data_IF_189681170376
#
_entry.id   IF_189681170376
#
_cell.length_a   1.000
_cell.length_b   1.000
_cell.length_c   1.000
_cell.angle_alpha   90.00
_cell.angle_beta   90.00
_cell.angle_gamma   90.00
#
_symmetry.space_group_name_H-M   'P 1'
#
loop_
_entity.id
_entity.type
_entity.pdbx_description
1 polymer ?
#
# COMPACT_ATOMS: atom_id res chain seq x y z
N UNK A 1 -4.25 -62.45 -29.39
CA UNK A 1 -5.69 -61.56 -29.16
C UNK A 1 -5.65 -61.64 -27.80
N UNK A 2 -5.46 -60.58 -27.00
CA UNK A 2 -5.04 -58.88 -27.09
C UNK A 2 -4.37 -58.31 -26.04
N UNK A 3 -3.36 -57.16 -26.89
CA UNK A 3 -2.65 -56.44 -25.88
C UNK A 3 -3.53 -54.90 -25.07
N UNK A 4 -3.87 -55.11 -24.18
CA UNK A 4 -4.46 -53.63 -23.68
C UNK A 4 -3.47 -52.60 -23.28
N UNK A 5 -3.49 -51.95 -24.02
CA UNK A 5 -2.12 -50.48 -23.66
C UNK A 5 -3.07 -49.91 -23.09
N UNK A 6 -3.12 -49.43 -21.56
CA UNK A 6 -4.01 -48.44 -21.07
C UNK A 6 -3.29 -47.16 -21.27
N UNK A 7 -4.37 -46.11 -21.57
CA UNK A 7 -3.21 -44.80 -21.95
C UNK A 7 -3.53 -44.41 -20.67
N UNK A 8 -2.75 -43.82 -19.78
CA UNK A 8 -3.27 -42.84 -19.11
C UNK A 8 -2.82 -41.81 -19.41
N UNK A 9 -4.05 -40.79 -19.87
CA UNK A 9 -4.22 -39.15 -19.75
C UNK A 9 -3.50 -38.85 -18.87
N UNK A 10 -2.53 -37.77 -18.93
CA UNK A 10 -2.30 -36.94 -18.23
C UNK A 10 -3.44 -35.61 -18.17
N UNK A 11 -3.91 -35.47 -17.67
CA UNK A 11 -5.04 -33.99 -17.50
C UNK A 11 -3.97 -32.85 -16.59
N UNK A 12 -3.01 -32.38 -17.41
CA UNK A 12 -2.43 -30.92 -16.65
C UNK A 12 -3.37 -29.96 -16.56
N UNK A 13 -3.89 -30.45 -15.52
CA UNK A 13 -4.91 -29.17 -14.72
C UNK A 13 -4.03 -27.72 -14.80
N UNK A 14 -4.28 -27.19 -15.66
CA UNK A 14 -3.49 -25.39 -15.79
C UNK A 14 -3.84 -24.96 -14.37
N UNK A 15 -2.84 -25.39 -13.21
CA UNK A 15 -2.96 -24.22 -12.46
C UNK A 15 -2.92 -23.25 -12.51
N UNK A 16 -2.87 -22.59 -13.46
CA UNK A 16 -2.72 -21.42 -13.99
C UNK A 16 -3.90 -20.16 -13.55
N UNK A 17 -5.03 -20.95 -13.59
CA UNK A 17 -6.34 -20.25 -13.16
C UNK A 17 -6.07 -19.47 -11.69
N UNK A 18 -5.04 -19.65 -10.68
CA UNK A 18 -5.23 -19.10 -10.00
C UNK A 18 -4.68 -17.32 -10.19
N UNK A 19 -5.57 -16.27 -10.21
CA UNK A 19 -5.38 -15.20 -10.39
C UNK A 19 -3.95 -14.50 -9.75
N UNK A 20 -2.97 -14.87 -9.15
CA UNK A 20 -1.71 -14.53 -8.77
C UNK A 20 -0.56 -14.68 -9.46
N UNK A 21 -0.64 -14.46 -10.93
CA UNK A 21 0.10 -15.09 -11.65
C UNK A 21 0.39 -14.13 -13.04
N UNK A 22 1.71 -14.00 -13.68
CA UNK A 22 1.37 -12.98 -15.28
C UNK A 22 0.86 -13.97 -16.05
N UNK A 23 -0.29 -13.50 -16.76
CA UNK A 23 -0.65 -14.38 -17.48
C UNK A 23 0.04 -14.54 -18.47
N UNK A 24 0.19 -15.94 -19.61
CA UNK A 24 1.28 -16.35 -20.19
C UNK A 24 1.34 -15.53 -21.61
N UNK A 25 -0.01 -15.12 -22.29
CA UNK A 25 -0.29 -13.58 -23.20
C UNK A 25 0.40 -12.12 -22.57
N UNK A 26 0.08 -12.18 -21.34
CA UNK A 26 1.07 -11.11 -21.15
C UNK A 26 2.53 -11.23 -21.00
N UNK A 27 2.61 -12.20 -20.60
CA UNK A 27 4.75 -12.53 -20.74
C UNK A 27 5.24 -12.32 -21.85
N UNK A 28 4.22 -13.07 -22.96
CA UNK A 28 4.76 -13.22 -24.34
C UNK A 28 4.78 -11.60 -24.97
N UNK A 29 3.77 -10.85 -24.64
CA UNK A 29 3.86 -9.47 -25.08
C UNK A 29 5.31 -9.08 -24.42
N UNK A 30 5.31 -9.09 -22.92
CA UNK A 30 6.17 -8.57 -22.32
C UNK A 30 8.06 -8.69 -23.18
N UNK A 31 8.17 -10.19 -23.43
CA UNK A 31 9.01 -10.88 -24.04
C UNK A 31 9.68 -10.18 -25.85
N UNK A 32 8.38 -10.00 -26.30
CA UNK A 32 8.62 -9.63 -27.29
C UNK A 32 8.69 -7.55 -27.47
N UNK A 33 8.26 -6.93 -26.47
CA UNK A 33 8.52 -5.51 -25.96
C UNK A 33 9.34 -4.79 -25.07
N UNK A 34 10.33 -5.69 -24.70
CA UNK A 34 10.84 -5.29 -23.69
C UNK A 34 12.59 -6.71 -23.54
N UNK A 35 13.75 -5.95 -23.02
CA UNK A 35 14.66 -6.98 -22.43
C UNK A 35 14.60 -7.86 -21.65
N UNK A 36 14.88 -8.88 -21.96
CA UNK A 36 14.93 -9.99 -20.43
C UNK A 36 14.80 -9.22 -19.27
N UNK A 37 16.22 -8.82 -19.28
CA UNK A 37 16.23 -8.08 -17.78
C UNK A 37 15.31 -7.22 -17.11
N UNK A 38 14.66 -6.40 -18.01
CA UNK A 38 13.40 -5.66 -17.95
C UNK A 38 12.49 -6.48 -17.29
N UNK A 39 12.37 -7.74 -18.15
CA UNK A 39 11.10 -8.59 -17.88
C UNK A 39 11.12 -9.21 -16.55
N UNK A 40 12.69 -9.60 -16.24
CA UNK A 40 12.78 -10.42 -14.82
C UNK A 40 12.56 -9.41 -13.99
N UNK A 41 12.88 -8.04 -14.09
CA UNK A 41 12.34 -6.70 -12.83
C UNK A 41 10.29 -6.94 -12.70
N UNK A 42 10.11 -6.88 -14.15
CA UNK A 42 8.63 -6.78 -14.02
C UNK A 42 8.02 -8.07 -13.29
N UNK A 43 7.93 -9.05 -13.56
CA UNK A 43 7.63 -10.11 -13.34
C UNK A 43 7.86 -10.76 -12.18
N UNK A 44 9.08 -10.48 -11.37
CA UNK A 44 9.70 -11.24 -9.94
C UNK A 44 9.79 -12.48 -9.59
N UNK A 45 10.11 -12.84 -11.06
CA UNK A 45 9.80 -14.81 -10.73
C UNK A 45 10.56 -15.43 -9.68
N UNK A 46 11.62 -14.31 -8.77
CA UNK A 46 12.63 -14.92 -8.12
C UNK A 46 11.75 -15.11 -6.86
N UNK A 47 10.41 -14.50 -5.93
CA UNK A 47 9.74 -14.34 -5.09
C UNK A 47 8.52 -15.43 -5.38
N UNK A 48 7.89 -15.50 -3.81
CA UNK A 48 6.40 -16.20 -3.69
C UNK A 48 5.32 -16.06 -4.93
N UNK A 49 4.88 -15.11 -5.13
CA UNK A 49 3.67 -14.20 -5.53
C UNK A 49 4.58 -12.98 -5.72
N UNK A 50 5.48 -13.36 -7.32
CA UNK A 50 6.04 -11.65 -7.26
C UNK A 50 5.24 -10.64 -8.19
N UNK A 51 4.50 -11.05 -9.32
CA UNK A 51 3.48 -10.04 -10.06
C UNK A 51 2.26 -11.00 -10.85
N UNK A 52 1.50 -10.24 -11.09
CA UNK A 52 0.21 -10.92 -11.79
C UNK A 52 -0.52 -10.04 -12.49
N UNK A 53 -1.14 -10.39 -13.55
CA UNK A 53 -2.10 -10.02 -13.87
C UNK A 53 -2.15 -9.70 -15.91
N UNK A 54 -2.73 -9.71 -16.84
CA UNK A 54 -3.13 -9.35 -17.84
C UNK A 54 -3.74 -10.58 -18.37
N UNK A 55 -3.70 -11.09 -19.80
CA UNK A 55 -4.63 -11.71 -20.34
C UNK A 55 -5.57 -11.12 -21.39
N UNK A 56 -6.14 -12.16 -22.10
CA UNK A 56 -6.51 -12.00 -23.58
C UNK A 56 -7.24 -10.38 -23.30
N UNK A 57 -6.97 -9.83 -23.95
CA UNK A 57 -8.24 -7.74 -23.50
C UNK A 57 -9.50 -8.05 -24.60
N UNK A 58 -10.12 -9.13 -25.02
CA UNK A 58 -11.33 -9.35 -25.69
C UNK A 58 -12.50 -8.91 -25.65
N UNK A 59 -12.76 -8.51 -23.72
CA UNK A 59 -14.61 -8.73 -23.26
C UNK A 59 -14.08 -7.25 -23.36
N UNK A 60 -15.53 -6.74 -23.97
CA UNK A 60 -15.41 -5.29 -23.82
C UNK A 60 -16.44 -5.41 -22.38
N UNK A 61 -15.69 -4.30 -21.89
CA UNK A 61 -16.26 -3.55 -20.90
C UNK A 61 -16.15 -2.17 -20.46
N UNK A 62 -16.83 -1.42 -19.31
CA UNK A 62 -16.59 -0.27 -19.09
C UNK A 62 -15.50 0.22 -18.11
N UNK A 63 -14.95 -0.87 -17.48
CA UNK A 63 -13.81 -1.15 -16.12
C UNK A 63 -12.96 -0.73 -17.14
N UNK A 64 -11.59 0.44 -16.13
CA UNK A 64 -10.18 0.39 -16.93
C UNK A 64 -9.74 -0.66 -15.93
N UNK A 65 -8.37 -0.75 -16.55
CA UNK A 65 -7.10 -1.64 -16.07
C UNK A 65 -6.90 -0.78 -14.61
N UNK A 66 -6.18 -1.56 -13.91
CA UNK A 66 -6.13 -0.89 -12.39
C UNK A 66 -4.98 -1.87 -12.08
N UNK A 67 -4.20 -1.19 -11.51
CA UNK A 67 -2.73 -1.40 -10.80
C UNK A 67 -2.97 -1.19 -9.30
N UNK A 68 -2.42 -2.30 -8.86
CA UNK A 68 -2.29 -2.16 -7.43
C UNK A 68 -1.07 -2.39 -6.61
N UNK A 69 -1.02 -1.37 -5.87
CA UNK A 69 0.61 -1.29 -5.18
C UNK A 69 0.40 -1.47 -3.55
N UNK A 70 0.86 -2.62 -3.43
CA UNK A 70 1.24 -3.13 -1.82
C UNK A 70 2.00 -2.23 -0.80
N UNK A 71 1.88 -2.46 0.24
CA UNK A 71 2.68 -1.91 1.51
C UNK A 71 3.32 -2.81 2.05
N UNK A 72 4.45 -2.20 3.07
CA UNK A 72 5.51 -2.94 3.59
C UNK A 72 5.52 -4.08 4.16
N UNK A 73 6.43 -4.92 3.63
CA UNK A 73 6.43 -6.59 3.61
C UNK A 73 5.59 -7.32 2.98
N UNK A 74 5.20 -6.81 2.07
CA UNK A 74 4.14 -7.76 1.55
C UNK A 74 4.42 -8.06 -0.36
N UNK A 75 3.69 -8.32 -0.75
CA UNK A 75 4.10 -8.89 -2.12
C UNK A 75 2.83 -8.58 -2.95
N UNK A 76 2.52 -8.45 -4.49
CA UNK A 76 1.47 -8.32 -5.46
C UNK A 76 0.50 -9.46 -4.87
N UNK A 77 1.07 -10.88 -4.66
CA UNK A 77 0.12 -11.86 -4.66
C UNK A 77 -0.82 -11.62 -3.64
N UNK A 78 -0.59 -11.20 -2.65
CA UNK A 78 -1.36 -10.57 -1.57
C UNK A 78 -2.47 -10.39 -1.92
N UNK A 79 -3.04 -9.34 -2.83
CA UNK A 79 -3.99 -8.71 -3.57
C UNK A 79 -4.93 -9.74 -3.95
N UNK A 80 -4.98 -11.14 -4.37
CA UNK A 80 -5.36 -12.36 -4.68
C UNK A 80 -6.86 -12.21 -4.05
N UNK A 81 -7.08 -12.14 -3.02
CA UNK A 81 -8.33 -11.69 -2.34
C UNK A 81 -9.18 -10.97 -2.92
N UNK A 82 -8.60 -9.54 -3.08
CA UNK A 82 -8.70 -8.28 -3.78
C UNK A 82 -9.32 -8.52 -4.98
N UNK A 83 -8.27 -9.08 -5.99
CA UNK A 83 -8.89 -9.59 -7.18
C UNK A 83 -10.08 -10.79 -7.00
N UNK A 84 -10.01 -11.49 -6.47
CA UNK A 84 -10.86 -12.30 -6.72
C UNK A 84 -11.86 -11.93 -5.72
N UNK A 85 -12.70 -10.67 -4.97
CA UNK A 85 -13.90 -10.08 -4.61
C UNK A 85 -14.46 -9.52 -5.91
N UNK A 86 -13.42 -8.62 -6.47
CA UNK A 86 -13.19 -8.15 -7.56
C UNK A 86 -14.19 -9.00 -8.85
N UNK A 87 -13.27 -9.37 -9.45
CA UNK A 87 -14.03 -10.45 -10.26
C UNK A 87 -15.19 -11.38 -9.81
N UNK A 88 -15.66 -11.98 -8.68
CA UNK A 88 -16.75 -12.34 -7.85
C UNK A 88 -17.92 -11.56 -7.93
N UNK A 89 -17.34 -9.84 -8.29
CA UNK A 89 -18.29 -9.01 -8.71
C UNK A 89 -18.16 -8.06 -10.25
N UNK A 90 -18.10 -9.18 -10.89
CA UNK A 90 -18.02 -9.03 -12.60
C UNK A 90 -16.89 -7.77 -13.03
N UNK A 91 -16.07 -7.71 -12.46
CA UNK A 91 -14.89 -6.63 -12.99
C UNK A 91 -14.20 -8.03 -13.79
N UNK A 92 -13.44 -7.18 -14.90
CA UNK A 92 -12.61 -8.34 -15.57
C UNK A 92 -11.28 -8.57 -15.19
N UNK A 93 -10.98 -10.17 -14.70
CA UNK A 93 -9.50 -10.08 -13.97
C UNK A 93 -8.33 -9.58 -14.77
N UNK A 94 -8.38 -9.99 -15.72
CA UNK A 94 -7.05 -9.27 -16.92
C UNK A 94 -7.61 -7.97 -17.05
N UNK A 95 -7.94 -7.56 -16.26
CA UNK A 95 -7.39 -5.88 -16.28
C UNK A 95 -6.79 -5.35 -14.45
N UNK A 96 -6.78 -6.71 -13.63
CA UNK A 96 -6.35 -6.38 -12.73
C UNK A 96 -4.51 -6.52 -13.00
N UNK A 97 -3.69 -5.36 -12.43
CA UNK A 97 -2.01 -5.60 -12.18
C UNK A 97 -2.21 -5.45 -11.06
N UNK A 98 -1.01 -6.31 -10.91
CA UNK A 98 0.40 -5.72 -9.75
C UNK A 98 1.57 -6.07 -9.89
N UNK A 99 2.71 -5.54 -9.12
CA UNK A 99 4.19 -5.89 -9.33
C UNK A 99 4.52 -5.53 -7.86
N UNK A 100 5.89 -6.73 -7.45
CA UNK A 100 6.39 -6.30 -6.36
C UNK A 100 7.07 -5.87 -6.40
N UNK A 101 7.12 -4.67 -5.27
CA UNK A 101 8.40 -3.26 -5.48
C UNK A 101 9.43 -3.89 -4.21
N UNK A 102 10.31 -3.75 -3.96
CA UNK A 102 11.09 -4.21 -3.39
C UNK A 102 11.69 -5.64 -2.93
N UNK A 103 11.88 -6.22 -1.72
CA UNK A 103 12.24 -7.63 -1.26
C UNK A 103 11.06 -8.75 -1.38
N UNK A 104 9.51 -7.52 -1.52
CA UNK A 104 8.48 -8.94 -1.40
C UNK A 104 8.63 -9.11 0.03
N UNK A 105 7.55 -10.04 0.98
CA UNK A 105 7.52 -10.47 2.16
C UNK A 105 8.69 -10.73 2.93
N UNK A 106 9.13 -9.76 4.08
CA UNK A 106 10.06 -9.81 4.99
C UNK A 106 9.64 -9.34 6.29
N UNK A 107 9.04 -10.33 7.18
CA UNK A 107 8.79 -10.44 8.60
C UNK A 107 9.31 -9.69 9.10
N UNK A 108 8.84 -8.14 10.06
CA UNK A 108 9.35 -7.42 11.01
C UNK A 108 10.80 -6.71 10.29
N UNK A 109 10.83 -6.65 9.09
CA UNK A 109 11.89 -5.75 8.43
C UNK A 109 11.08 -4.47 8.78
N UNK A 110 11.49 -3.10 9.08
CA UNK A 110 10.85 -1.58 9.55
C UNK A 110 12.14 -0.92 8.90
N UNK A 111 13.79 -1.79 8.09
CA UNK A 111 14.71 -1.24 7.45
C UNK A 111 14.35 -0.77 6.21
N UNK A 112 12.89 -0.22 5.66
CA UNK A 112 13.14 0.06 4.20
C UNK A 112 12.34 1.34 4.22
N UNK A 113 12.75 2.06 3.20
CA UNK A 113 12.63 3.35 3.28
C UNK A 113 12.13 3.60 1.31
N UNK A 114 11.12 4.47 1.49
CA UNK A 114 10.66 4.67 -0.03
C UNK A 114 11.36 5.25 -0.67
N UNK A 115 12.05 4.08 -1.59
CA UNK A 115 13.65 4.89 -2.29
C UNK A 115 13.49 5.24 -3.89
N UNK A 116 14.14 5.96 -4.46
CA UNK A 116 13.36 6.36 -6.15
C UNK A 116 13.42 4.39 -6.88
N UNK A 117 14.65 4.06 -6.48
CA UNK A 117 14.55 2.33 -7.05
C UNK A 117 12.74 1.69 -6.83
N UNK A 118 12.01 1.71 -5.95
CA UNK A 118 10.54 1.50 -5.58
C UNK A 118 9.57 2.36 -6.42
N UNK A 119 9.94 3.62 -6.37
CA UNK A 119 8.99 4.29 -7.52
C UNK A 119 9.07 4.29 -8.80
N UNK A 120 10.56 3.89 -9.28
CA UNK A 120 10.72 3.73 -10.38
C UNK A 120 10.03 2.63 -10.79
N UNK A 121 10.21 1.64 -10.19
CA UNK A 121 9.52 0.07 -10.41
C UNK A 121 7.96 -0.02 -10.46
N UNK A 122 7.32 1.00 -9.63
CA UNK A 122 5.90 1.19 -9.91
C UNK A 122 5.66 2.14 -10.95
N UNK A 123 6.36 3.16 -11.31
CA UNK A 123 6.30 4.05 -12.40
C UNK A 123 6.07 3.54 -13.73
N UNK A 124 7.03 2.39 -13.94
CA UNK A 124 7.32 1.32 -15.13
C UNK A 124 6.18 0.57 -15.25
N UNK A 125 6.07 -0.17 -13.86
CA UNK A 125 5.13 -1.14 -13.87
C UNK A 125 3.70 -0.02 -14.38
N UNK A 126 3.49 1.31 -14.41
CA UNK A 126 1.65 1.80 -14.61
C UNK A 126 2.00 2.03 -15.66
N UNK A 127 2.95 2.73 -16.98
CA UNK A 127 3.76 3.11 -18.14
C UNK A 127 3.56 1.32 -18.90
N UNK A 128 3.88 0.49 -18.72
CA UNK A 128 3.84 -0.98 -18.70
C UNK A 128 2.53 -1.52 -19.11
N UNK A 129 1.42 -1.24 -17.83
CA UNK A 129 -0.01 -1.17 -18.02
C UNK A 129 -0.53 -0.81 -19.09
N UNK A 130 -0.47 0.88 -19.22
CA UNK A 130 -0.54 1.70 -20.27
C UNK A 130 -0.23 1.13 -21.39
N UNK A 131 1.02 0.68 -21.96
CA UNK A 131 1.14 0.42 -23.11
C UNK A 131 0.74 -0.75 -23.66
N UNK A 132 0.64 -2.21 -22.70
CA UNK A 132 0.54 -3.44 -22.69
C UNK A 132 -1.08 -3.48 -23.00
N UNK A 133 -1.98 -2.74 -22.54
CA UNK A 133 -3.93 -2.36 -22.09
C UNK A 133 -3.92 -1.52 -23.37
N UNK A 134 -2.97 -0.79 -23.80
CA UNK A 134 -3.73 0.28 -24.98
C UNK A 134 -4.69 1.46 -24.43
N UNK A 135 -4.91 1.36 -23.18
CA UNK A 135 -6.30 1.88 -22.35
C UNK A 135 -5.49 3.73 -22.22
N UNK A 136 -6.30 4.53 -22.81
CA UNK A 136 -5.84 6.34 -22.48
C UNK A 136 -5.86 6.20 -20.97
N UNK A 137 -6.68 5.98 -20.32
CA UNK A 137 -6.51 5.95 -19.26
C UNK A 137 -6.48 4.74 -17.71
N UNK A 138 -5.91 4.63 -16.92
CA UNK A 138 -5.84 2.90 -16.02
C UNK A 138 -6.68 3.96 -14.37
N UNK A 139 -6.62 2.88 -13.69
CA UNK A 139 -6.68 3.27 -11.83
C UNK A 139 -5.95 2.88 -11.42
N UNK A 140 -5.76 3.40 -10.12
CA UNK A 140 -4.61 3.16 -9.21
C UNK A 140 -5.12 2.93 -7.86
N UNK A 141 -4.48 1.67 -7.23
CA UNK A 141 -5.17 1.52 -5.96
C UNK A 141 -3.70 1.25 -4.88
N UNK A 142 -3.24 2.57 -4.05
CA UNK A 142 -1.79 2.50 -3.16
C UNK A 142 -2.30 2.18 -1.75
N UNK A 143 -1.80 1.19 -0.77
CA UNK A 143 -1.96 0.54 0.16
C UNK A 143 -0.86 0.84 1.38
N UNK A 144 -1.56 1.19 2.25
CA UNK A 144 0.01 1.68 3.21
C UNK A 144 1.10 2.22 2.96
N UNK A 145 2.27 2.09 2.64
CA UNK A 145 3.93 2.51 2.33
C UNK A 145 3.11 2.37 0.53
N UNK A 146 2.59 1.78 0.12
CA UNK A 146 2.53 1.93 -1.38
C UNK A 146 2.05 2.86 -1.62
N UNK A 147 0.55 3.44 -0.80
CA UNK A 147 0.08 4.95 -1.49
C UNK A 147 1.36 6.02 -1.79
N UNK A 148 1.58 6.48 -0.61
CA UNK A 148 2.97 7.46 -1.06
C UNK A 148 3.76 7.12 -1.75
N UNK A 149 4.20 6.04 -2.39
CA UNK A 149 5.04 5.56 -3.72
C UNK A 149 4.51 5.83 -4.52
N UNK A 150 3.21 5.80 -4.88
CA UNK A 150 2.02 5.39 -6.02
C UNK A 150 2.12 6.97 -6.46
N UNK A 151 1.47 7.81 -5.59
CA UNK A 151 1.77 9.00 -5.50
C UNK A 151 2.66 9.76 -5.86
N UNK A 152 4.05 9.22 -5.40
CA UNK A 152 5.33 9.97 -6.52
C UNK A 152 5.29 9.03 -7.23
N UNK A 153 5.11 7.83 -7.85
CA UNK A 153 5.29 7.71 -9.23
C UNK A 153 4.24 8.02 -10.28
N UNK A 154 3.05 8.87 -9.75
CA UNK A 154 2.16 9.22 -11.50
C UNK A 154 2.43 11.25 -11.07
N UNK A 155 3.25 11.74 -9.90
CA UNK A 155 4.04 13.23 -9.63
C UNK A 155 4.56 13.25 -10.63
N UNK A 156 5.64 11.73 -10.65
CA UNK A 156 6.90 11.95 -11.70
C UNK A 156 8.40 12.96 -11.20
N UNK A 157 8.69 13.65 -12.14
CA UNK A 157 9.72 14.83 -11.41
C UNK A 157 10.62 14.27 -11.02
N UNK A 158 12.17 14.51 -9.92
CA UNK A 158 13.09 13.98 -9.66
C UNK A 158 12.65 12.86 -8.42
N UNK A 159 13.68 11.79 -8.34
CA UNK A 159 13.44 11.70 -7.18
C UNK A 159 14.36 12.01 -5.99
N UNK A 160 13.75 11.70 -4.92
CA UNK A 160 13.38 12.72 -3.53
C UNK A 160 15.14 12.17 -2.97
N UNK A 161 15.90 11.16 -3.12
CA UNK A 161 17.04 10.22 -2.51
C UNK A 161 18.10 10.12 -3.55
N UNK A 162 17.42 10.80 -4.96
CA UNK A 162 18.40 10.87 -6.27
C UNK A 162 18.25 11.67 -7.00
N UNK A 163 18.46 13.07 -6.46
CA UNK A 163 17.79 14.15 -7.59
C UNK A 163 18.39 14.09 -9.03
N UNK A 164 19.57 13.17 -9.35
CA UNK A 164 19.97 13.50 -10.50
C UNK A 164 19.32 12.74 -11.58
N UNK A 165 18.11 11.54 -11.22
CA UNK A 165 17.41 10.63 -11.54
C UNK A 165 16.01 11.53 -11.88
N UNK A 166 15.54 11.66 -12.87
CA UNK A 166 14.30 11.83 -13.18
C UNK A 166 13.20 11.01 -13.40
N UNK A 167 12.45 10.80 -13.14
CA UNK A 167 10.82 9.86 -13.21
C UNK A 167 10.34 10.46 -14.49
N UNK A 168 10.33 11.53 -14.69
CA UNK A 168 9.53 11.90 -16.35
C UNK A 168 8.50 12.96 -15.71
N UNK A 169 7.73 13.45 -16.58
CA UNK A 169 6.46 13.92 -16.60
C UNK A 169 5.39 13.54 -15.35
N UNK A 170 4.43 14.03 -15.15
CA UNK A 170 3.24 13.58 -14.33
C UNK A 170 2.59 13.00 -15.21
N UNK A 171 2.09 11.55 -14.83
CA UNK A 171 1.13 10.58 -15.52
C UNK A 171 -0.54 10.85 -15.08
N UNK A 172 -0.67 12.19 -14.45
CA UNK A 172 -1.87 12.67 -14.14
C UNK A 172 -3.11 12.73 -15.08
N UNK A 173 -2.90 12.98 -16.61
CA UNK A 173 -3.56 12.72 -17.61
C UNK A 173 -3.86 11.25 -18.15
N UNK A 174 -2.94 9.69 -17.57
CA UNK A 174 -3.22 8.86 -17.82
C UNK A 174 -3.98 8.26 -16.36
N UNK A 175 -4.36 8.87 -15.28
CA UNK A 175 -4.48 8.11 -14.25
C UNK A 175 -6.08 8.79 -14.54
N UNK A 176 -7.00 8.09 -14.59
CA UNK A 176 -7.95 8.51 -14.44
C UNK A 176 -8.97 8.37 -12.48
N UNK A 177 -8.91 7.41 -12.02
CA UNK A 177 -9.26 7.74 -10.48
C UNK A 177 -8.10 6.72 -9.45
N UNK A 178 -7.64 7.47 -8.71
CA UNK A 178 -6.55 6.86 -7.48
C UNK A 178 -7.36 6.48 -6.23
N UNK A 179 -7.39 5.74 -5.46
CA UNK A 179 -7.50 5.20 -4.23
C UNK A 179 -6.53 5.42 -3.90
N UNK A 180 -6.28 5.83 -2.46
CA UNK A 180 -5.37 5.31 -1.26
C UNK A 180 -6.27 4.67 -0.33
N UNK A 181 -5.57 3.61 0.14
CA UNK A 181 -6.15 2.84 1.17
C UNK A 181 -4.71 2.48 2.43
N UNK A 182 -6.04 3.27 3.59
CA UNK A 182 -4.90 2.86 4.96
C UNK A 182 -3.38 3.52 4.13
N UNK A 183 -3.30 5.08 3.75
CA UNK A 183 -1.67 5.41 2.74
C UNK A 183 -1.54 6.06 3.80
N UNK A 184 0.07 5.97 3.96
CA UNK A 184 0.91 6.74 5.28
C UNK A 184 1.20 8.00 4.38
N UNK A 185 0.00 8.84 3.85
CA UNK A 185 0.64 10.40 2.95
C UNK A 185 0.51 11.37 3.66
N UNK A 186 0.68 11.33 5.18
CA UNK A 186 1.07 12.88 5.80
C UNK A 186 2.28 12.19 6.76
N UNK A 187 1.99 10.91 7.15
CA UNK A 187 2.92 9.99 8.37
C UNK A 187 2.35 9.19 8.41
N UNK A 188 2.86 8.41 9.32
CA UNK A 188 3.00 6.89 10.54
C UNK A 188 2.52 7.05 11.56
N UNK A 189 1.58 6.56 12.46
CA UNK A 189 2.08 6.01 13.73
C UNK A 189 2.85 5.10 13.97
N UNK A 190 3.40 4.41 13.01
CA UNK A 190 4.73 3.60 13.18
C UNK A 190 5.61 4.52 13.43
N UNK A 191 6.15 5.49 13.27
CA UNK A 191 6.93 6.51 13.64
C UNK A 191 6.99 7.19 14.61
N UNK A 192 5.96 6.84 15.71
CA UNK A 192 6.12 6.96 17.47
C UNK A 192 7.62 6.25 17.43
N UNK A 193 7.57 5.35 16.77
CA UNK A 193 9.49 4.33 17.24
C UNK A 193 10.39 4.92 16.07
N UNK A 194 10.94 6.32 16.16
CA UNK A 194 11.94 5.94 14.98
C UNK A 194 12.92 5.75 14.90
N UNK A 195 13.49 4.19 15.00
CA UNK A 195 14.52 3.97 15.05
C UNK A 195 14.65 3.22 14.16
N UNK A 196 14.08 2.80 13.33
CA UNK A 196 13.80 1.97 12.03
C UNK A 196 13.86 2.86 10.33
N UNK A 197 14.58 2.55 9.32
CA UNK A 197 14.51 3.68 8.41
C UNK A 197 13.57 3.68 7.64
N UNK A 198 12.63 2.93 7.72
CA UNK A 198 11.10 3.20 7.65
C UNK A 198 10.05 5.02 8.05
N UNK A 199 11.41 4.80 8.92
CA UNK A 199 11.23 6.45 9.58
C UNK A 199 12.20 7.56 9.51
N UNK A 200 12.84 7.57 8.63
CA UNK A 200 13.73 8.71 8.14
C UNK A 200 13.32 10.04 7.66
N UNK A 201 13.62 10.60 7.97
CA UNK A 201 13.48 11.76 7.49
C UNK A 201 13.65 12.38 6.22
N UNK A 202 14.16 11.81 5.43
CA UNK A 202 14.72 11.74 3.57
C UNK A 202 13.15 10.82 2.78
N UNK A 203 12.87 10.16 2.92
CA UNK A 203 12.91 8.76 2.18
C UNK A 203 11.54 7.71 2.88
N UNK A 204 11.63 8.23 4.48
CA UNK A 204 10.76 8.02 5.45
C UNK A 204 8.85 8.45 5.72
N UNK A 205 8.32 7.91 6.35
CA UNK A 205 6.93 7.95 6.52
C UNK A 205 6.91 9.22 8.19
N UNK A 206 8.18 9.54 8.72
CA UNK A 206 8.01 10.55 9.67
C UNK A 206 7.65 11.51 8.88
N UNK A 207 6.71 12.27 10.08
CA UNK A 207 5.77 13.62 9.62
C UNK A 207 7.09 14.58 9.03
N UNK A 208 6.64 14.95 8.07
CA UNK A 208 7.45 16.26 7.13
C UNK A 208 9.12 15.52 7.08
N UNK A 209 8.92 14.29 6.39
CA UNK A 209 9.81 14.12 6.03
C UNK A 209 10.11 14.31 3.87
N UNK A 210 11.42 14.62 3.88
CA UNK A 210 11.27 15.49 2.51
C UNK A 210 10.38 14.75 1.26
N UNK A 211 10.28 12.83 1.27
CA UNK A 211 9.47 12.46 0.38
C UNK A 211 8.01 12.79 0.49
N UNK A 212 7.56 12.78 1.93
CA UNK A 212 6.04 12.98 2.17
C UNK A 212 5.84 14.63 2.05
N UNK A 213 6.90 15.52 1.88
CA UNK A 213 6.51 16.84 1.53
C UNK A 213 6.67 17.36 -0.17
N UNK A 214 7.28 16.43 -0.26
CA UNK A 214 7.39 16.71 -1.89
C UNK A 214 6.00 15.66 -2.92
N UNK A 215 5.58 14.89 -2.16
CA UNK A 215 4.51 13.94 -3.10
C UNK A 215 3.04 14.90 -2.43
N UNK A 216 3.32 15.84 -1.16
CA UNK A 216 2.56 17.31 -0.63
C UNK A 216 2.18 18.47 -1.37
N UNK A 217 3.14 18.73 -2.14
CA UNK A 217 3.29 20.04 -2.10
C UNK A 217 2.40 20.51 -3.69
N UNK A 218 2.38 19.36 -4.48
CA UNK A 218 1.18 19.35 -5.20
C UNK A 218 -0.52 18.88 -4.89
N UNK A 219 -1.38 19.22 -5.58
CA UNK A 219 -2.81 19.08 -5.33
C UNK A 219 -3.21 18.23 -6.26
N UNK A 220 -4.13 17.51 -6.61
CA UNK A 220 -5.23 16.85 -7.43
C UNK A 220 -4.59 16.42 -8.89
N UNK A 221 -2.86 16.31 -8.71
CA UNK A 221 -2.41 15.25 -9.52
C UNK A 221 -2.21 13.69 -9.57
N UNK A 222 -2.80 13.58 -8.74
CA UNK A 222 -2.62 12.17 -8.77
C UNK A 222 -3.60 11.57 -9.74
N UNK A 223 -4.74 12.10 -9.96
CA UNK A 223 -5.91 11.90 -11.37
C UNK A 223 -6.81 12.44 -12.03
N UNK A 224 -7.43 12.59 -13.00
CA UNK A 224 -8.37 13.24 -13.81
C UNK A 224 -9.43 13.38 -13.36
N UNK A 225 -10.05 12.65 -12.58
CA UNK A 225 -11.73 12.32 -12.31
C UNK A 225 -11.65 11.95 -10.57
N UNK A 226 -11.17 11.75 -10.31
CA UNK A 226 -11.13 11.69 -8.60
C UNK A 226 -10.18 10.61 -8.14
N UNK A 227 -9.64 11.10 -6.70
CA UNK A 227 -8.62 10.73 -6.15
C UNK A 227 -9.78 10.35 -4.59
N UNK A 228 -9.28 9.12 -4.06
CA UNK A 228 -10.18 9.04 -2.49
C UNK A 228 -8.52 8.25 -1.76
N UNK A 229 -9.68 8.76 -0.55
CA UNK A 229 -8.52 7.92 0.58
C UNK A 229 -9.51 7.44 1.70
N UNK A 230 -9.58 6.14 1.96
CA UNK A 230 -9.66 5.32 2.81
C UNK A 230 -9.04 4.81 3.51
N UNK A 231 -9.64 5.16 4.57
CA UNK A 231 -8.86 5.20 6.19
C UNK A 231 -10.13 4.84 7.29
N UNK A 232 -9.50 4.03 8.32
CA UNK A 232 -9.74 3.51 9.47
C UNK A 232 -9.51 4.16 11.04
N UNK A 233 -10.91 4.75 11.94
CA UNK A 233 -10.30 4.79 12.94
C UNK A 233 -9.73 3.75 13.91
N UNK A 234 -9.96 2.49 13.30
CA UNK A 234 -9.23 1.14 13.77
C UNK A 234 -7.77 1.17 13.63
N UNK A 235 -7.11 1.86 12.59
CA UNK A 235 -5.92 1.43 11.89
C UNK A 235 -4.89 1.71 13.14
N UNK A 236 -4.13 1.37 13.88
CA UNK A 236 -3.22 1.80 14.50
C UNK A 236 -1.12 1.76 13.74
N UNK A 237 -1.39 1.22 12.58
CA UNK A 237 -0.32 1.11 11.91
C UNK A 237 0.44 2.28 11.44
N UNK A 238 -0.45 2.75 10.59
CA UNK A 238 -0.74 4.19 9.50
C UNK A 238 -1.24 5.29 10.47
N UNK A 239 -2.36 4.85 11.61
CA UNK A 239 -2.91 5.79 12.04
C UNK A 239 -4.25 6.31 11.52
N UNK A 240 -5.11 6.43 11.97
CA UNK A 240 -6.27 7.50 11.59
C UNK A 240 -5.60 8.74 11.79
N UNK A 241 -4.92 9.23 13.10
CA UNK A 241 -4.71 10.47 13.19
C UNK A 241 -2.82 10.12 13.08
N UNK A 242 -1.95 11.26 12.79
CA UNK A 242 -0.57 11.19 12.51
C UNK A 242 -0.21 12.48 12.39
N UNK A 243 0.38 12.94 13.29
CA UNK A 243 1.40 14.25 13.33
C UNK A 243 0.49 15.78 13.02
N UNK A 244 -0.74 15.61 13.94
CA UNK A 244 -1.75 16.34 14.19
C UNK A 244 -2.76 16.29 13.15
N UNK A 245 -2.73 15.95 12.14
CA UNK A 245 -3.48 15.88 11.06
C UNK A 245 -3.84 14.36 10.55
N UNK A 246 -4.98 14.17 9.51
CA UNK A 246 -5.35 12.49 9.33
C UNK A 246 -4.42 12.21 8.41
N UNK A 247 -3.52 10.81 9.22
CA UNK A 247 -2.52 9.88 8.29
C UNK A 247 -2.92 9.92 6.87
N UNK A 248 -4.00 9.46 6.46
CA UNK A 248 -3.90 8.85 5.01
C UNK A 248 -4.55 10.44 3.99
N UNK A 249 -4.87 11.67 4.61
CA UNK A 249 -5.86 12.65 4.11
C UNK A 249 -4.99 12.91 3.30
N UNK A 250 -4.69 13.26 1.78
CA UNK A 250 -4.11 14.32 1.06
C UNK A 250 -4.94 15.41 0.47
N UNK A 251 -4.21 16.30 0.11
CA UNK A 251 -5.07 17.71 -0.67
C UNK A 251 -5.28 17.11 -2.22
N UNK A 252 -7.22 17.48 -2.47
CA UNK A 252 -7.68 16.71 -3.26
C UNK A 252 -8.46 15.47 -3.01
N UNK A 253 -7.82 14.59 -1.73
CA UNK A 253 -8.25 12.70 -2.21
C UNK A 253 -9.61 13.52 -0.98
N UNK A 254 -10.67 12.72 -1.35
CA UNK A 254 -11.88 12.55 -1.19
C UNK A 254 -11.90 11.32 0.12
N UNK A 255 -12.35 11.94 1.28
CA UNK A 255 -12.29 10.88 2.12
C UNK A 255 -13.29 9.88 2.24
N UNK A 256 -12.84 8.54 2.39
CA UNK A 256 -13.65 7.51 2.83
C UNK A 256 -13.77 6.77 4.81
N UNK A 257 -14.65 7.45 5.88
CA UNK A 257 -14.05 6.47 6.81
C UNK A 257 -14.74 5.42 7.28
N UNK A 258 -13.89 4.54 7.68
CA UNK A 258 -14.67 3.32 8.17
C UNK A 258 -13.98 2.79 9.33
N UNK A 259 -15.45 2.39 10.70
CA UNK A 259 -14.52 2.45 11.84
C UNK A 259 -14.68 1.41 12.54
N UNK A 260 -13.44 1.25 12.99
CA UNK A 260 -13.20 -0.04 13.74
C UNK A 260 -11.98 -1.40 13.57
N UNK A 261 -11.97 -1.16 11.95
CA UNK A 261 -10.97 -2.07 11.14
C UNK A 261 -9.70 -1.57 11.58
N UNK A 262 -8.65 -2.41 11.83
CA UNK A 262 -7.60 -2.64 11.94
C UNK A 262 -6.45 -2.51 10.24
N UNK A 263 -5.60 -2.31 10.56
CA UNK A 263 -5.06 -1.84 9.32
C UNK A 263 -5.01 -2.93 8.20
N UNK A 264 -4.89 -4.01 8.37
CA UNK A 264 -4.87 -5.28 7.32
C UNK A 264 -6.56 -5.39 7.01
N UNK A 265 -7.20 -5.18 7.68
CA UNK A 265 -8.83 -5.32 7.61
C UNK A 265 -9.15 -3.84 6.86
N UNK A 266 -8.88 -2.70 7.04
CA UNK A 266 -9.12 -1.46 6.11
C UNK A 266 -8.51 -2.20 4.43
N UNK A 267 -7.05 -2.62 4.52
CA UNK A 267 -6.51 -3.34 3.20
C UNK A 267 -7.46 -3.94 2.22
N UNK A 268 -7.73 -5.13 3.14
CA UNK A 268 -8.09 -6.53 2.57
C UNK A 268 -9.89 -6.67 2.32
N UNK A 269 -10.25 -6.05 3.36
CA UNK A 269 -12.15 -6.45 3.87
C UNK A 269 -13.16 -4.65 3.35
N UNK A 270 -12.32 -4.05 2.84
CA UNK A 270 -12.93 -2.83 1.94
C UNK A 270 -13.14 -3.35 0.39
N UNK A 271 -12.64 -4.08 -0.23
CA UNK A 271 -12.75 -4.45 -1.84
C UNK A 271 -14.19 -3.99 -2.43
N UNK A 272 -15.19 -4.22 -1.38
CA UNK A 272 -16.39 -3.89 -2.56
C UNK A 272 -16.39 -1.83 -2.20
N UNK A 273 -15.89 -1.60 -1.35
CA UNK A 273 -15.63 -0.19 -1.25
C UNK A 273 -15.44 0.76 -2.51
N UNK A 274 -13.74 -0.06 -2.38
CA UNK A 274 -12.86 0.08 -3.66
C UNK A 274 -13.68 0.26 -4.67
N UNK A 275 -14.11 -1.21 -5.32
CA UNK A 275 -14.74 -1.55 -6.37
C UNK A 275 -16.03 -0.18 -6.92
N UNK A 276 -16.62 0.51 -5.62
CA UNK A 276 -17.54 1.05 -5.86
C UNK A 276 -17.17 2.43 -6.27
N UNK A 277 -16.09 2.78 -5.49
CA UNK A 277 -15.31 4.04 -5.98
C UNK A 277 -14.56 3.95 -7.41
N UNK A 278 -13.91 3.33 -7.90
CA UNK A 278 -13.42 2.96 -9.03
C UNK A 278 -15.00 2.81 -10.21
N UNK A 279 -16.05 2.78 -10.24
CA UNK A 279 -16.95 2.26 -10.79
C UNK A 279 -17.87 3.83 -10.59
N UNK A 280 -17.91 4.68 -9.70
CA UNK A 280 -18.08 6.02 -9.55
C UNK A 280 -19.01 6.79 -10.86
N UNK A 281 -17.88 6.72 -11.45
CA UNK A 281 -17.87 7.47 -13.10
C UNK A 281 -18.33 6.59 -14.59
N UNK A 282 -18.10 5.01 -13.83
CA UNK A 282 -18.90 4.23 -15.20
C UNK A 282 -20.71 3.89 -15.35
N UNK A 283 -21.21 4.06 -13.93
CA UNK A 283 -22.59 4.39 -14.11
C UNK A 283 -22.66 5.38 -15.00
N UNK A 284 -23.45 5.55 -15.66
CA UNK A 284 -23.80 6.58 -16.48
C UNK A 284 -24.67 7.91 -15.88
N UNK A 285 -23.88 8.07 -14.48
CA UNK A 285 -24.48 9.34 -13.74
C UNK A 285 -23.31 9.84 -12.69
N UNK A 286 -22.49 9.76 -13.81
CA UNK A 286 -21.49 10.87 -13.08
C UNK A 286 -21.92 12.56 -13.25
N UNK A 287 -22.68 12.56 -12.07
CA UNK A 287 -23.03 14.08 -11.31
C UNK A 287 -21.76 14.89 -11.56
N UNK A 288 -20.83 15.41 -12.51
CA UNK A 288 -19.96 16.47 -12.10
C UNK A 288 -20.97 17.91 -11.82
N UNK A 289 -20.54 18.10 -10.40
CA UNK A 289 -20.87 19.03 -9.55
C UNK A 289 -22.64 19.12 -8.84
N UNK A 290 -23.03 19.04 -8.06
CA UNK A 290 -24.16 19.65 -7.51
C UNK A 290 -24.57 20.85 -7.67
N UNK A 291 -25.34 20.98 -8.90
CA UNK A 291 -26.21 21.91 -8.93
C UNK A 291 -27.49 21.32 -8.38
N UNK A 292 -28.79 22.27 -7.86
CA UNK A 292 -29.83 21.79 -7.09
C UNK A 292 -30.79 20.59 -6.76
N UNK A 293 -30.67 20.37 -5.75
CA UNK A 293 -31.30 18.92 -5.43
C UNK A 293 -32.79 19.56 -5.78
N UNK A 294 -33.61 18.33 -6.64
CA UNK A 294 -34.90 18.56 -6.64
C UNK A 294 -35.46 16.58 -5.98
N UNK A 295 -36.49 17.15 -5.67
CA UNK A 295 -37.21 16.09 -4.31
C UNK A 295 -37.10 14.86 -4.36
N UNK A 296 -37.06 14.39 -5.47
CA UNK A 296 -36.72 12.55 -6.20
C UNK A 296 -35.85 12.06 -4.64
N UNK A 297 -34.97 12.45 -4.14
CA UNK A 297 -33.63 11.97 -3.51
C UNK A 297 -34.82 11.81 -2.24
N UNK A 298 -35.87 11.77 -1.49
CA UNK A 298 -36.48 11.15 -0.51
C UNK A 298 -37.29 9.82 -0.61
N UNK A 299 -37.41 9.70 -2.52
CA UNK A 299 -38.39 8.30 -2.69
C UNK A 299 -36.94 6.88 -2.11
N UNK A 300 -35.42 7.38 -2.42
CA UNK A 300 -34.83 6.03 -2.15
C UNK A 300 -34.25 5.98 -0.93
N UNK A 301 -34.37 6.82 -0.04
CA UNK A 301 -34.27 6.09 1.27
C UNK A 301 -35.27 4.80 1.77
N UNK A 302 -35.96 4.31 1.38
CA UNK A 302 -36.84 3.25 1.85
C UNK A 302 -35.85 1.73 1.15
N UNK A 303 -35.03 1.44 -0.19
CA UNK A 303 -34.60 0.75 -0.58
C UNK A 303 -33.73 -0.14 0.63
N UNK A 304 -32.90 1.23 1.48
CA UNK A 304 -31.78 1.14 2.50
C UNK A 304 -32.41 0.52 3.69
N UNK A 305 -33.80 0.28 4.26
CA UNK A 305 -34.33 0.08 5.27
C UNK A 305 -34.35 -2.06 4.67
N UNK A 306 -34.53 -2.03 3.90
CA UNK A 306 -34.59 -3.37 3.48
C UNK A 306 -33.26 -4.07 3.64
N UNK A 307 -32.23 -3.56 3.38
CA UNK A 307 -31.34 -4.21 2.91
C UNK A 307 -30.79 -4.26 4.93
N UNK A 308 -31.14 -2.93 5.40
CA UNK A 308 -30.61 -3.31 7.03
C UNK A 308 -31.49 -4.25 7.76
N UNK A 309 -32.32 -4.73 7.26
CA UNK A 309 -33.70 -5.51 8.02
C UNK A 309 -33.29 -7.28 7.09
N UNK A 310 -32.90 -7.20 5.94
CA UNK A 310 -31.76 -8.43 5.43
C UNK A 310 -30.76 -9.00 6.71
N UNK A 311 -30.25 -7.94 6.29
CA UNK A 311 -28.80 -8.16 7.62
C UNK A 311 -29.03 -8.07 8.84
N UNK A 312 -30.00 -8.10 9.57
CA UNK A 312 -30.82 -8.31 10.75
C UNK A 312 -30.86 -9.23 10.75
N UNK A 313 -31.95 -10.12 10.02
CA UNK A 313 -32.11 -11.12 10.01
C UNK A 313 -31.35 -12.33 9.98
N UNK A 314 -30.40 -12.38 9.65
CA UNK A 314 -28.87 -13.14 9.51
C UNK A 314 -28.67 -13.58 10.76
N UNK A 315 -28.25 -12.80 11.27
CA UNK A 315 -27.97 -11.72 12.79
C UNK A 315 -28.61 -12.61 14.05
N UNK A 316 -29.61 -13.23 13.55
CA UNK A 316 -30.33 -14.31 14.67
C UNK A 316 -30.34 -15.57 14.53
N UNK A 317 -29.70 -16.02 13.74
CA UNK A 317 -29.51 -17.51 13.49
C UNK A 317 -27.95 -17.66 14.19
N UNK A 318 -26.97 -16.89 14.41
CA UNK A 318 -25.82 -17.09 15.54
C UNK A 318 -26.23 -16.58 17.20
N UNK A 319 -27.13 -17.13 17.46
CA UNK A 319 -27.33 -17.58 19.23
C UNK A 319 -26.65 -18.80 19.50
N UNK A 320 -25.37 -18.58 19.99
CA UNK A 320 -24.87 -19.76 20.35
C UNK A 320 -25.95 -20.20 22.05
N UNK A 321 -26.81 -21.57 21.48
CA UNK A 321 -27.16 -22.08 22.76
C UNK A 321 -26.34 -22.80 23.98
N UNK A 322 -26.20 -21.65 25.36
CA UNK A 322 -25.48 -22.83 26.04
C UNK A 322 -25.97 -23.97 26.05
N UNK A 323 -24.50 -25.19 26.74
CA UNK A 323 -25.02 -26.59 27.12
C UNK A 323 -25.40 -26.21 28.11
N UNK A 324 -26.82 -26.97 28.29
CA UNK A 324 -27.50 -27.55 29.69
C UNK A 324 -27.10 -29.05 30.44
N UNK A 325 -26.85 -27.91 31.45
CA UNK A 325 -26.02 -29.11 32.61
C UNK A 325 -26.81 -30.76 33.22
N UNK A 326 -26.54 -31.44 32.37
CA UNK A 326 -26.81 -32.51 33.11
C UNK A 326 -27.16 -32.99 34.25
N UNK A 327 -28.20 -33.51 34.69
CA UNK A 327 -28.87 -33.86 36.26
C UNK A 327 -27.93 -34.69 37.11
N UNK A 328 -27.99 -34.88 38.10
CA UNK A 328 -26.64 -35.90 38.93
C UNK A 328 -28.40 -36.27 40.00
N UNK A 329 -28.79 -37.67 40.50
CA UNK A 329 -29.62 -37.70 41.19
C UNK A 329 -29.27 -38.80 42.20
N UNK A 330 -28.81 -38.32 43.33
CA UNK A 330 -28.47 -38.77 44.43
C UNK A 330 -28.36 -40.00 44.99
N UNK A 331 -26.99 -40.13 46.09
CA UNK A 331 -26.95 -40.93 47.36
C UNK A 331 -26.51 -39.87 48.71
N UNK A 332 -27.01 -40.37 49.83
CA UNK A 332 -26.67 -39.55 50.84
C UNK A 332 -26.66 -41.07 51.92
N UNK A 333 -26.74 -40.86 53.41
CA UNK A 333 -25.02 -39.65 53.88
C UNK A 333 -24.53 -40.08 54.98
N UNK A 334 -23.39 -39.57 55.49
CA UNK A 334 -22.35 -39.81 56.52
C UNK A 334 -21.86 -38.21 57.39
N UNK A 335 -21.57 -38.85 58.19
CA UNK A 335 -21.89 -37.31 59.43
C UNK A 335 -20.38 -36.79 59.52
N UNK A 336 -20.31 -35.65 60.16
CA UNK A 336 -19.54 -34.87 61.04
C UNK A 336 -17.89 -35.71 61.16
N UNK A 337 -17.13 -34.92 61.14
CA UNK A 337 -15.68 -34.30 61.93
C UNK A 337 -14.70 -33.31 61.94
N UNK A 338 -14.43 -32.86 62.67
CA UNK A 338 -14.03 -31.39 62.86
C UNK A 338 -12.65 -31.54 62.57
N UNK A 339 -11.83 -30.14 62.24
CA UNK A 339 -10.85 -29.80 61.80
C UNK A 339 -9.97 -30.39 62.78
N UNK A 340 -8.22 -29.21 62.07
CA UNK A 340 -7.45 -28.65 62.67
C UNK A 340 -6.85 -28.07 62.26
N UNK A 341 -6.53 -26.81 62.46
CA UNK A 341 -5.79 -25.50 61.76
C UNK A 341 -4.31 -25.93 62.11
N UNK A 342 -3.88 -25.01 61.19
CA UNK A 342 -2.38 -23.74 61.07
C UNK A 342 -1.60 -24.40 60.01
N UNK A 343 -0.30 -23.39 59.84
CA UNK A 343 -0.40 -21.87 59.92
C UNK A 343 -0.73 -20.71 58.72
N UNK A 344 -0.46 -19.70 59.16
CA UNK A 344 0.03 -18.05 58.47
C UNK A 344 1.73 -18.75 58.70
N UNK A 345 1.84 -18.22 57.24
CA UNK A 345 3.28 -17.55 57.10
C UNK A 345 3.48 -16.26 57.10
N UNK A 346 4.27 -15.69 57.84
CA UNK A 346 4.23 -13.94 57.98
C UNK A 346 5.66 -13.41 57.14
N UNK A 347 4.61 -12.23 56.43
CA UNK A 347 5.43 -11.73 55.75
C UNK A 347 6.71 -10.78 56.21
N UNK A 348 7.59 -11.33 55.63
CA UNK A 348 8.64 -10.57 56.38
C UNK A 348 8.96 -8.58 55.86
N UNK A 349 9.78 -7.65 56.04
CA UNK A 349 9.71 -6.65 55.94
C UNK A 349 10.51 -5.65 54.83
N UNK A 350 9.70 -4.96 53.79
CA UNK A 350 10.78 -4.30 53.28
C UNK A 350 11.69 -3.47 53.91
N UNK A 351 12.84 -3.35 52.83
CA UNK A 351 13.92 -3.00 53.09
C UNK A 351 13.78 -1.95 52.40
N UNK A 352 14.04 -0.48 52.70
CA UNK A 352 13.97 1.08 51.78
C UNK A 352 15.22 1.08 51.60
N UNK A 353 15.77 2.28 50.38
CA UNK A 353 17.08 2.08 49.57
C UNK A 353 18.18 2.67 50.22
N UNK A 354 19.77 2.26 50.14
CA UNK A 354 20.96 2.79 49.96
C UNK A 354 21.31 4.07 49.45
N UNK A 355 21.82 4.91 49.64
CA UNK A 355 21.94 6.12 49.19
C UNK A 355 22.80 6.22 47.95
N UNK A 356 22.73 6.91 46.90
CA UNK A 356 23.93 7.29 45.63
C UNK A 356 25.31 7.77 46.37
N UNK A 357 26.49 7.39 45.96
CA UNK A 357 27.77 8.08 46.29
C UNK A 357 27.77 9.63 45.44
N UNK A 358 28.14 10.04 46.36
CA UNK A 358 27.89 11.43 45.83
C UNK A 358 29.58 11.95 45.13
N UNK A 359 29.69 12.31 43.85
CA UNK A 359 30.47 12.90 42.71
C UNK A 359 31.48 14.08 43.95
N UNK A 360 32.65 13.94 43.51
CA UNK A 360 34.18 15.40 43.97
C UNK A 360 35.24 15.30 43.20
N UNK A 361 35.63 16.34 42.42
CA UNK A 361 36.30 17.14 41.46
C UNK A 361 37.28 16.85 40.90
N UNK A 362 37.35 17.30 39.48
CA UNK A 362 38.68 17.52 38.64
C UNK A 362 39.98 17.35 38.92
N UNK A 363 40.07 17.25 37.46
CA UNK A 363 41.92 17.20 37.26
C UNK A 363 41.24 17.01 34.95
N UNK A 364 42.08 18.59 34.34
CA UNK A 364 42.57 18.29 33.42
C UNK A 364 43.71 19.24 33.52
N UNK A 365 44.76 19.48 32.82
CA UNK A 365 44.44 19.39 31.06
C UNK A 365 45.99 18.71 30.73
N UNK A 366 45.83 18.40 29.48
CA UNK A 366 47.01 18.43 28.61
C UNK A 366 46.81 18.08 27.12
N UNK A 367 47.23 19.83 26.74
CA UNK A 367 46.87 20.33 25.18
C UNK A 367 47.85 19.42 24.62
N UNK A 368 47.63 19.39 23.03
CA UNK A 368 48.77 19.43 22.09
C UNK A 368 47.93 18.88 20.76
N UNK A 369 48.06 19.57 19.20
CA UNK A 369 47.39 21.06 18.64
C UNK A 369 46.82 20.46 17.60
N UNK A 370 45.71 21.83 17.03
CA UNK A 370 45.22 21.99 16.02
C UNK A 370 45.72 22.00 14.87
N UNK A 371 45.26 21.44 13.60
CA UNK A 371 45.38 22.08 12.44
C UNK A 371 45.78 22.47 11.87
N UNK A 372 46.38 23.63 11.08
CA UNK A 372 46.54 24.80 10.65
C UNK A 372 45.30 24.94 9.63
N UNK A 373 44.66 25.73 9.39
CA UNK A 373 44.50 26.45 8.07
C UNK A 373 45.48 26.70 6.87
N UNK A 374 45.06 26.34 5.46
CA UNK A 374 45.55 26.89 4.57
C UNK A 374 44.50 27.12 3.60
N UNK A 375 45.14 28.84 3.47
CA UNK A 375 44.88 29.65 2.28
C UNK A 375 44.53 29.00 1.04
N UNK A 376 43.76 29.25 0.44
CA UNK A 376 43.60 28.72 -1.33
C UNK A 376 44.55 29.73 -2.40
N UNK A 377 45.12 29.09 -3.03
CA UNK A 377 46.01 29.76 -4.33
C UNK A 377 46.30 28.60 -5.78
N UNK A 378 45.62 28.86 -6.80
CA UNK A 378 46.29 28.95 -8.07
C UNK A 378 45.74 27.02 -8.43
N UNK A 379 45.12 27.33 -9.79
CA UNK A 379 45.45 26.99 -11.08
C UNK A 379 43.86 27.18 -11.78
N UNK A 380 44.12 28.24 -12.74
CA UNK A 380 43.12 28.41 -13.96
C UNK A 380 44.33 27.93 -15.43
N UNK A 381 43.67 27.42 -16.53
CA UNK A 381 43.15 27.54 -17.40
C UNK A 381 42.21 27.63 -18.09
N UNK A 382 41.24 27.95 -18.84
CA UNK A 382 41.58 29.06 -20.18
C UNK A 382 39.87 29.63 -20.68
N UNK A 383 39.34 30.48 -20.95
CA UNK A 383 38.43 31.18 -21.55
C UNK A 383 39.25 31.54 -22.86
N UNK A 384 38.94 31.11 -24.47
CA UNK A 384 39.19 31.79 -25.34
C UNK A 384 38.03 31.93 -26.28
N UNK A 385 38.01 33.50 -26.85
CA UNK A 385 36.63 33.83 -27.24
C UNK A 385 37.14 33.63 -28.70
N UNK A 386 36.10 33.30 -29.62
CA UNK A 386 36.03 33.84 -31.18
C UNK A 386 34.69 34.39 -31.87
N UNK A 387 35.16 35.55 -32.04
CA UNK A 387 33.93 36.29 -32.78
C UNK A 387 33.73 36.18 -34.26
N UNK A 388 32.79 35.96 -34.41
CA UNK A 388 32.10 36.78 -35.72
C UNK A 388 32.61 36.76 -37.20
N UNK A 389 32.72 36.17 -38.04
CA UNK A 389 32.74 36.73 -39.25
C UNK A 389 31.71 36.16 -40.55
N UNK A 390 31.17 37.06 -41.63
CA UNK A 390 30.19 36.85 -42.37
C UNK A 390 31.07 36.36 -43.87
N UNK A 391 30.35 35.61 -44.29
CA UNK A 391 29.43 35.86 -45.97
C UNK A 391 28.90 34.34 -46.30
N UNK A 392 27.39 34.71 -46.73
CA UNK A 392 27.09 34.15 -48.28
C UNK A 392 27.35 34.92 -49.25
N UNK A 393 26.81 34.63 -50.58
CA UNK A 393 26.74 33.25 -50.85
C UNK A 393 27.02 32.79 -52.38
N UNK A 394 26.84 31.78 -52.84
CA UNK A 394 27.08 31.48 -54.41
C UNK A 394 26.29 30.20 -54.48
N UNK A 395 25.85 30.30 -55.69
CA UNK A 395 24.74 29.78 -56.75
C UNK A 395 25.80 28.55 -57.02
N UNK A 396 24.88 27.31 -57.58
CA UNK A 396 25.39 26.14 -58.26
C UNK A 396 23.83 25.46 -58.52
#
# INVERSE_FOLDING_TARGET
MNWITVAVAFAVLDLSLCGHNIHPHFMEWMKKNYKPEEVKQFVRDELITGSFGGGPLKKETHDRPVVFVHGLNNEAGSFWKIARDFDAAGFPPQYLFATTWGRGVEQMNLNVAMACGHVRHIRRWIELVLKYTGANQIDVIGYSMGSPIARKAILGGKCVDEPSVELGPSLQSRIHTYISVAGANQGSHLCMFPFFDICNMKTGLTCNSKFLEDINWFKNYESTYKSFNLASTGDFVVGYMACGKKSSEFAGGHEYKVDGMNHEQTEFDTAAIQLNMLRESTAGLSKSRPSAKSAEEKKKKNAFADVKKYLNSKRRDTRHTEPKKAAVLKSAPAKKDVAPKKPIQKRAPKASPKAAPKATPKAAPKKSPAPKKTDPKKAAPQKKDLKKDVKQPARG
#
